data_IF_494016415178
#
_entry.id   IF_494016415178
#
_cell.length_a   1.000
_cell.length_b   1.000
_cell.length_c   1.000
_cell.angle_alpha   90.00
_cell.angle_beta   90.00
_cell.angle_gamma   90.00
#
_symmetry.space_group_name_H-M   'P 1'
#
loop_
_entity.id
_entity.type
_entity.pdbx_description
1 polymer ?
#
# COMPACT_ATOMS: atom_id res chain seq x y z
N UNK A 1 31.57 -8.09 -12.36
CA UNK A 1 30.01 -6.83 -12.05
C UNK A 1 28.81 -7.27 -11.99
N UNK A 2 28.36 -8.01 -13.12
CA UNK A 2 27.17 -8.85 -13.24
C UNK A 2 26.54 -9.71 -11.92
N UNK A 3 27.09 -10.06 -11.03
CA UNK A 3 27.29 -10.98 -10.08
C UNK A 3 26.74 -10.15 -8.72
N UNK A 4 27.20 -8.79 -8.95
CA UNK A 4 26.79 -7.61 -7.89
C UNK A 4 25.52 -6.93 -8.15
N UNK A 5 25.64 -6.77 -9.60
CA UNK A 5 24.23 -6.11 -9.83
C UNK A 5 22.90 -7.19 -9.91
N UNK A 6 23.15 -8.14 -9.77
CA UNK A 6 21.99 -9.54 -10.01
C UNK A 6 21.99 -9.83 -8.28
N UNK A 7 22.74 -9.70 -7.74
CA UNK A 7 22.46 -10.04 -6.14
C UNK A 7 22.09 -8.63 -5.66
N UNK A 8 21.99 -7.29 -5.91
CA UNK A 8 21.48 -6.29 -5.55
C UNK A 8 19.76 -6.37 -6.12
N UNK A 9 19.36 -6.57 -7.04
CA UNK A 9 18.20 -7.17 -7.59
C UNK A 9 17.97 -8.24 -6.62
N UNK A 10 18.07 -9.11 -6.66
CA UNK A 10 17.43 -10.10 -5.76
C UNK A 10 17.49 -9.72 -4.52
N UNK A 11 18.39 -9.23 -4.09
CA UNK A 11 18.30 -8.63 -2.09
C UNK A 11 17.12 -7.71 -2.34
N UNK A 12 17.22 -6.89 -3.44
CA UNK A 12 15.68 -5.63 -3.24
C UNK A 12 14.24 -6.85 -3.52
N UNK A 13 14.31 -7.52 -4.52
CA UNK A 13 13.01 -8.60 -5.02
C UNK A 13 12.86 -9.24 -3.23
N UNK A 14 13.99 -9.91 -2.80
CA UNK A 14 13.70 -11.01 -1.63
C UNK A 14 12.66 -9.90 -0.52
N UNK A 15 13.56 -8.49 -0.21
CA UNK A 15 13.05 -7.18 0.87
C UNK A 15 11.43 -7.26 0.49
N UNK A 16 10.99 -7.21 -1.35
CA UNK A 16 9.63 -6.76 -1.51
C UNK A 16 8.96 -8.05 -1.40
N UNK A 17 9.27 -9.41 -1.56
CA UNK A 17 9.09 -10.45 -1.07
C UNK A 17 8.15 -10.85 0.25
N UNK A 18 9.13 -10.29 0.79
CA UNK A 18 9.05 -10.16 2.46
C UNK A 18 7.39 -8.92 2.91
N UNK A 19 7.63 -8.06 1.77
CA UNK A 19 6.18 -7.44 2.38
C UNK A 19 5.36 -8.04 1.78
N UNK A 20 5.69 -8.95 0.73
CA UNK A 20 3.92 -9.03 0.23
C UNK A 20 3.28 -10.18 1.27
N UNK A 21 4.14 -11.24 1.44
CA UNK A 21 4.01 -11.90 2.38
C UNK A 21 3.36 -11.41 3.69
N UNK A 22 4.14 -10.52 4.44
CA UNK A 22 3.65 -9.27 5.41
C UNK A 22 1.85 -9.19 5.38
N UNK A 23 0.87 -9.29 4.13
CA UNK A 23 -0.07 -9.31 4.00
C UNK A 23 -1.26 -9.84 4.87
N UNK A 24 -0.44 -11.20 4.47
CA UNK A 24 -1.11 -12.47 5.47
C UNK A 24 -0.89 -12.41 7.20
N UNK A 25 -0.17 -11.41 7.44
CA UNK A 25 0.11 -11.51 9.27
C UNK A 25 -1.36 -10.50 9.55
N UNK A 26 -1.75 -10.95 10.89
CA UNK A 26 -2.67 -10.57 11.82
C UNK A 26 -2.59 -9.02 12.42
N UNK A 27 -3.56 -8.45 12.80
CA UNK A 27 -2.60 -6.75 12.99
C UNK A 27 -2.04 -5.91 11.86
N UNK A 28 -1.12 -6.54 11.26
CA UNK A 28 -0.59 -5.23 10.20
C UNK A 28 -0.82 -5.65 9.07
N UNK A 29 -1.60 -6.63 8.20
CA UNK A 29 -1.53 -7.31 6.90
C UNK A 29 -2.80 -6.01 6.46
N UNK A 30 -3.76 -5.82 6.84
CA UNK A 30 -4.44 -4.85 6.50
C UNK A 30 -3.58 -3.40 5.47
N UNK A 31 -2.57 -3.02 6.53
CA UNK A 31 -2.07 -1.92 5.76
C UNK A 31 -1.00 -2.08 4.66
N UNK A 32 -1.02 -3.58 4.35
CA UNK A 32 -0.01 -3.51 3.65
C UNK A 32 -1.03 -4.18 2.39
N UNK A 33 -1.99 -4.39 2.57
CA UNK A 33 -3.03 -4.40 1.89
C UNK A 33 -3.56 -3.40 0.80
N UNK A 34 -3.82 -2.21 1.70
CA UNK A 34 -4.15 -0.55 1.77
C UNK A 34 -2.71 0.14 0.18
N UNK A 35 -1.85 -0.37 1.05
CA UNK A 35 -0.36 0.17 0.22
C UNK A 35 -0.56 -0.14 -0.70
N UNK A 36 -0.31 -1.56 -0.91
CA UNK A 36 0.00 -2.19 -2.37
C UNK A 36 -1.30 -1.52 -3.27
N UNK A 37 -2.32 -1.38 -2.93
CA UNK A 37 -3.64 -0.97 -3.58
C UNK A 37 -3.64 0.52 -4.20
N UNK A 38 -3.09 1.56 -2.98
CA UNK A 38 -2.90 2.96 -3.43
C UNK A 38 -1.50 3.03 -4.66
N UNK A 39 -0.60 2.03 -4.54
CA UNK A 39 0.40 2.23 -5.75
C UNK A 39 -0.10 1.48 -6.71
N UNK A 40 -0.86 0.34 -6.65
CA UNK A 40 -1.32 0.51 -8.21
C UNK A 40 -2.40 1.46 -8.58
N UNK A 41 -3.09 2.17 -7.72
CA UNK A 41 -3.93 2.98 -8.53
C UNK A 41 -2.88 4.37 -8.86
N UNK A 42 -1.94 4.96 -8.06
CA UNK A 42 -1.06 5.51 -8.46
C UNK A 42 0.14 5.50 -9.66
N UNK A 43 0.32 4.20 -9.85
CA UNK A 43 0.95 3.79 -10.97
C UNK A 43 0.15 4.11 -12.42
N UNK A 44 -1.28 3.38 -12.30
CA UNK A 44 -1.62 3.26 -13.58
C UNK A 44 -2.28 5.15 -13.81
N UNK A 45 -2.49 5.91 -11.99
CA UNK A 45 -2.67 7.45 -12.56
C UNK A 45 -1.31 8.28 -13.23
N UNK A 46 0.02 7.55 -13.01
CA UNK A 46 1.17 8.48 -13.10
C UNK A 46 1.74 8.06 -14.99
N UNK A 47 0.91 6.98 -15.35
CA UNK A 47 0.84 6.92 -16.76
C UNK A 47 0.64 7.48 -17.20
N UNK A 48 -0.62 8.51 -16.98
CA UNK A 48 -1.17 9.53 -17.69
C UNK A 48 -0.17 10.48 -18.19
N UNK A 49 0.67 11.16 -17.13
CA UNK A 49 1.45 11.84 -17.03
C UNK A 49 3.39 12.08 -17.60
N UNK A 50 3.20 10.68 -18.00
CA UNK A 50 4.46 10.28 -18.65
C UNK A 50 4.49 11.29 -19.79
N UNK A 51 3.92 11.76 -20.48
CA UNK A 51 3.31 12.96 -21.60
C UNK A 51 3.95 13.49 -21.29
N UNK A 52 3.62 14.54 -20.39
CA UNK A 52 4.18 15.85 -19.85
C UNK A 52 5.82 15.56 -19.55
N UNK A 53 5.93 14.17 -18.80
CA UNK A 53 7.64 14.03 -18.79
C UNK A 53 8.80 14.07 -19.59
N UNK A 54 8.12 13.10 -20.58
CA UNK A 54 8.60 13.29 -22.88
C UNK A 54 8.58 14.56 -22.73
N UNK A 55 7.48 15.51 -22.49
CA UNK A 55 7.57 16.95 -23.64
C UNK A 55 8.46 18.29 -22.86
N UNK A 56 8.34 18.01 -21.51
CA UNK A 56 9.17 18.78 -20.47
C UNK A 56 10.93 17.94 -20.53
N UNK A 57 10.84 16.94 -20.76
CA UNK A 57 12.27 16.30 -20.73
C UNK A 57 12.86 16.59 -22.40
N UNK A 58 12.36 16.59 -23.69
CA UNK A 58 13.01 16.87 -24.33
C UNK A 58 13.20 18.94 -24.87
N UNK A 59 12.01 19.45 -24.07
CA UNK A 59 11.90 20.56 -23.95
C UNK A 59 13.83 21.24 -23.13
N UNK A 60 14.04 20.65 -21.68
CA UNK A 60 15.07 20.57 -21.06
C UNK A 60 16.49 20.17 -21.97
N UNK A 61 16.43 19.43 -22.65
CA UNK A 61 17.72 18.93 -23.69
C UNK A 61 18.18 20.11 -24.28
N UNK A 62 17.10 20.43 -24.74
CA UNK A 62 17.49 21.62 -26.09
C UNK A 62 17.68 22.81 -25.19
N UNK A 63 17.35 23.14 -24.08
CA UNK A 63 17.59 24.59 -23.53
C UNK A 63 18.98 24.08 -22.60
N UNK A 64 18.75 23.26 -21.35
CA UNK A 64 19.71 22.76 -20.77
C UNK A 64 20.96 22.08 -21.17
N UNK A 65 20.61 21.61 -22.42
CA UNK A 65 21.93 20.73 -22.73
C UNK A 65 23.29 20.82 -22.60
N UNK A 66 23.92 21.69 -22.13
CA UNK A 66 25.25 22.24 -21.40
C UNK A 66 25.50 21.58 -20.27
N UNK A 67 24.47 21.20 -19.11
CA UNK A 67 24.03 20.75 -18.07
C UNK A 67 24.51 19.12 -17.94
N UNK A 68 25.58 18.91 -17.35
CA UNK A 68 26.12 17.34 -17.14
C UNK A 68 24.58 16.53 -17.20
N UNK A 69 23.69 16.82 -16.37
CA UNK A 69 22.27 16.42 -15.78
C UNK A 69 20.72 16.48 -17.06
N UNK A 70 20.98 17.20 -18.09
CA UNK A 70 20.45 17.29 -19.52
C UNK A 70 21.41 16.97 -20.74
N UNK A 71 22.43 16.44 -20.68
CA UNK A 71 22.87 16.26 -21.79
C UNK A 71 22.72 15.28 -22.72
N UNK A 72 21.73 13.96 -22.06
CA UNK A 72 21.30 13.08 -23.00
C UNK A 72 19.57 13.19 -22.80
N UNK A 73 19.03 12.41 -23.66
CA UNK A 73 17.63 12.66 -23.55
C UNK A 73 17.01 11.71 -22.38
N UNK A 74 17.94 10.38 -22.50
CA UNK A 74 17.61 9.76 -21.15
C UNK A 74 18.00 10.43 -19.72
N UNK A 75 18.96 10.91 -19.55
CA UNK A 75 19.24 11.88 -18.30
C UNK A 75 18.35 12.91 -18.24
N UNK A 76 18.10 13.77 -18.69
CA UNK A 76 17.02 14.73 -19.01
C UNK A 76 15.77 14.38 -18.17
N UNK A 77 15.08 13.01 -18.91
CA UNK A 77 13.91 12.18 -18.63
C UNK A 77 13.72 11.71 -17.18
N UNK A 78 15.12 11.36 -16.69
CA UNK A 78 15.12 11.08 -15.22
C UNK A 78 15.40 12.13 -14.31
N UNK A 79 15.48 13.30 -14.46
CA UNK A 79 16.09 14.57 -13.96
C UNK A 79 14.49 14.88 -13.98
N UNK A 80 13.96 15.38 -14.85
CA UNK A 80 12.48 15.51 -15.53
C UNK A 80 11.55 14.92 -14.08
N UNK A 81 11.63 13.72 -13.81
CA UNK A 81 10.85 12.90 -12.92
C UNK A 81 11.30 12.95 -11.53
N UNK A 82 12.62 13.19 -11.31
CA UNK A 82 13.59 13.55 -9.92
C UNK A 82 12.59 15.26 -9.41
N UNK A 83 12.53 15.74 -11.00
CA UNK A 83 12.57 17.24 -10.23
C UNK A 83 10.53 17.53 -10.26
N UNK A 84 10.05 16.47 -10.35
CA UNK A 84 8.31 16.28 -10.02
C UNK A 84 8.09 15.83 -9.02
N UNK A 85 9.17 15.16 -8.40
CA UNK A 85 9.11 14.80 -6.83
C UNK A 85 8.87 16.01 -5.97
N UNK A 86 9.88 17.58 -6.67
CA UNK A 86 9.83 18.42 -5.87
C UNK A 86 11.79 19.00 -5.64
N UNK A 87 12.32 17.76 -6.11
CA UNK A 87 13.91 18.44 -5.85
C UNK A 87 14.06 19.42 -7.10
N UNK A 88 13.76 20.53 -6.23
CA UNK A 88 14.10 21.98 -7.65
C UNK A 88 15.44 22.59 -7.34
N UNK A 89 16.11 22.21 -8.42
CA UNK A 89 18.14 22.70 -8.31
C UNK A 89 17.89 23.91 -8.93
N UNK A 90 17.37 24.93 -8.18
CA UNK A 90 17.43 26.55 -9.21
C UNK A 90 19.20 27.12 -8.78
N UNK A 91 19.52 26.77 -7.70
CA UNK A 91 20.63 27.06 -7.43
C UNK A 91 21.82 26.60 -8.48
N UNK A 92 22.32 25.24 -8.43
CA UNK A 92 23.12 24.66 -9.37
C UNK A 92 22.49 24.72 -10.77
N UNK A 93 21.72 25.22 -11.34
CA UNK A 93 20.90 25.20 -12.64
C UNK A 93 21.00 26.99 -13.00
N UNK A 94 20.81 27.84 -11.77
CA UNK A 94 20.52 29.65 -12.41
C UNK A 94 21.88 29.97 -12.03
N UNK A 95 22.10 30.15 -10.80
CA UNK A 95 22.82 31.03 -9.60
C UNK A 95 24.01 30.72 -9.37
N UNK A 96 24.91 29.33 -9.34
CA UNK A 96 26.26 29.17 -8.64
C UNK A 96 27.02 28.95 -9.98
N UNK A 97 26.64 29.24 -11.07
CA UNK A 97 27.28 29.73 -12.79
C UNK A 97 27.42 31.10 -13.11
N UNK A 98 26.92 31.92 -12.53
CA UNK A 98 27.39 33.80 -12.36
C UNK A 98 28.66 34.07 -12.15
N UNK A 99 29.16 33.04 -11.13
CA UNK A 99 30.54 32.98 -10.54
C UNK A 99 31.77 32.54 -10.92
N UNK A 100 31.24 31.58 -11.53
CA UNK A 100 32.69 30.93 -12.46
C UNK A 100 32.43 30.62 -13.72
N UNK A 101 32.89 31.33 -15.04
CA UNK A 101 32.55 31.81 -16.08
C UNK A 101 32.91 30.57 -16.83
N UNK A 102 32.70 29.44 -17.05
CA UNK A 102 32.97 28.20 -17.94
C UNK A 102 32.28 28.22 -19.14
N UNK A 103 33.01 28.39 -20.60
CA UNK A 103 31.98 28.56 -21.71
C UNK A 103 31.24 27.29 -21.63
N UNK A 104 31.06 26.33 -20.86
CA UNK A 104 30.36 25.62 -20.88
C UNK A 104 29.03 25.30 -20.03
N UNK A 105 29.05 26.59 -19.26
CA UNK A 105 28.15 27.16 -18.21
C UNK A 105 27.03 27.99 -18.31
N UNK A 106 27.22 28.88 -19.95
CA UNK A 106 26.03 29.65 -19.67
C UNK A 106 24.42 29.14 -20.22
N UNK A 107 23.50 29.60 -19.93
CA UNK A 107 21.91 29.56 -20.48
C UNK A 107 21.90 30.24 -21.85
N UNK A 108 21.58 29.39 -22.74
CA UNK A 108 21.76 30.36 -24.20
C UNK A 108 20.24 31.21 -24.15
N UNK A 109 19.25 31.04 -23.24
CA UNK A 109 18.46 31.82 -23.35
C UNK A 109 17.58 31.72 -21.86
N UNK A 110 18.28 32.90 -21.75
CA UNK A 110 17.59 33.31 -19.71
C UNK A 110 16.03 33.87 -19.55
N UNK A 111 15.67 34.07 -20.45
CA UNK A 111 14.03 34.67 -20.91
C UNK A 111 13.04 33.62 -20.88
N UNK A 112 13.36 32.55 -21.61
CA UNK A 112 12.68 31.53 -21.89
C UNK A 112 13.02 30.60 -20.95
N UNK A 113 14.16 30.05 -20.31
CA UNK A 113 14.61 29.34 -19.52
C UNK A 113 13.59 29.29 -18.42
N UNK A 114 13.60 30.56 -17.94
CA UNK A 114 12.97 31.08 -16.70
C UNK A 114 11.35 31.22 -16.58
N UNK A 115 10.84 31.33 -17.80
CA UNK A 115 9.58 30.79 -18.25
C UNK A 115 9.02 29.52 -18.39
N UNK A 116 10.03 28.85 -18.48
CA UNK A 116 9.69 27.15 -19.06
C UNK A 116 10.01 26.50 -17.52
N UNK A 117 10.92 27.02 -16.78
CA UNK A 117 10.95 26.45 -15.18
C UNK A 117 9.63 26.99 -14.87
N UNK A 118 9.33 28.01 -14.49
CA UNK A 118 8.62 28.55 -14.04
C UNK A 118 7.19 27.52 -14.30
N UNK A 119 6.72 27.64 -15.62
CA UNK A 119 5.70 26.49 -16.09
C UNK A 119 5.38 25.13 -15.59
N UNK A 120 6.91 24.74 -15.99
CA UNK A 120 7.02 23.30 -14.86
C UNK A 120 6.62 23.25 -13.90
N UNK A 121 7.24 24.26 -12.91
CA UNK A 121 6.83 23.79 -11.42
C UNK A 121 5.78 24.14 -10.79
N UNK A 122 4.40 24.97 -12.06
CA UNK A 122 3.50 25.44 -11.61
C UNK A 122 2.49 23.91 -12.12
N UNK A 123 2.69 23.21 -13.33
CA UNK A 123 2.19 22.11 -13.91
C UNK A 123 2.63 20.83 -12.77
N UNK A 124 4.16 20.48 -13.38
CA UNK A 124 4.24 19.25 -12.53
C UNK A 124 4.59 19.23 -11.04
N UNK A 125 5.14 20.47 -10.34
CA UNK A 125 5.52 20.46 -8.86
C UNK A 125 4.10 20.94 -8.52
N UNK A 126 3.51 21.80 -8.61
CA UNK A 126 1.75 21.78 -7.86
C UNK A 126 1.01 21.43 -8.48
N UNK A 127 0.51 21.30 -9.28
CA UNK A 127 -1.09 20.96 -10.19
C UNK A 127 -0.92 19.38 -9.95
N UNK A 128 0.06 18.82 -10.15
CA UNK A 128 0.08 17.45 -10.49
C UNK A 128 0.46 16.88 -9.00
N UNK A 129 1.10 16.97 -8.50
CA UNK A 129 1.28 16.68 -6.95
C UNK A 129 0.14 16.85 -5.83
N UNK A 130 -1.07 18.23 -6.49
CA UNK A 130 -1.76 18.04 -5.85
C UNK A 130 -2.83 17.16 -5.87
N UNK A 131 -2.94 16.79 -7.31
CA UNK A 131 -3.87 15.77 -7.84
C UNK A 131 -3.38 14.81 -7.64
N UNK A 132 -2.13 14.14 -6.94
CA UNK A 132 -1.48 12.63 -7.12
C UNK A 132 -1.71 12.47 -5.07
N UNK A 133 -1.44 13.72 -4.46
CA UNK A 133 -2.40 13.47 -3.30
C UNK A 133 -3.54 13.44 -2.88
N UNK A 134 -4.36 13.99 -3.87
CA UNK A 134 -6.00 14.05 -3.83
C UNK A 134 -6.66 12.96 -4.35
N UNK A 135 -5.87 12.34 -5.66
CA UNK A 135 -5.99 10.44 -5.56
C UNK A 135 -5.86 9.97 -4.16
N UNK A 136 -4.66 10.17 -4.26
CA UNK A 136 -4.24 9.10 -2.70
C UNK A 136 -5.11 8.81 -1.27
N UNK A 137 -5.44 10.35 -1.23
CA UNK A 137 -6.17 10.63 -0.25
C UNK A 137 -7.83 9.83 -0.22
N UNK A 138 -8.25 10.22 -1.61
CA UNK A 138 -9.58 9.60 -1.96
C UNK A 138 -9.95 7.93 -2.48
N UNK A 139 -8.40 7.62 -2.35
CA UNK A 139 -8.65 6.22 -2.85
C UNK A 139 -8.36 5.47 -1.10
N UNK A 140 -7.81 5.89 -0.24
CA UNK A 140 -7.26 5.64 0.82
C UNK A 140 -8.65 5.13 1.83
N UNK A 141 -9.20 6.10 1.92
CA UNK A 141 -10.87 6.65 2.30
C UNK A 141 -11.46 5.39 2.05
N UNK A 142 -11.66 5.17 0.27
CA UNK A 142 -12.22 4.09 0.27
C UNK A 142 -12.42 2.69 0.77
N UNK A 143 -11.03 2.44 0.62
CA UNK A 143 -9.79 1.12 0.61
C UNK A 143 -9.86 0.62 2.94
N UNK A 144 -9.77 1.94 3.29
CA UNK A 144 -9.99 1.38 4.86
C UNK A 144 -11.16 0.92 5.45
N UNK A 145 -12.47 1.21 4.32
CA UNK A 145 -13.59 0.32 4.82
C UNK A 145 -13.73 -0.84 4.49
N UNK A 146 -13.37 -1.64 2.85
CA UNK A 146 -13.14 -2.98 2.72
C UNK A 146 -11.81 -3.71 2.97
N UNK A 147 -10.63 -2.92 3.51
CA UNK A 147 -9.46 -3.82 3.22
C UNK A 147 -9.65 -4.78 4.57
N UNK A 148 -10.04 -4.64 5.87
CA UNK A 148 -10.47 -5.38 6.53
C UNK A 148 -10.92 -6.93 6.69
N UNK A 149 -12.14 -6.48 6.05
CA UNK A 149 -13.21 -7.87 5.24
C UNK A 149 -11.88 -8.59 3.93
N UNK A 150 -10.89 -7.81 3.59
CA UNK A 150 -10.30 -8.18 2.23
C UNK A 150 -9.30 -9.25 3.23
N UNK A 151 -8.53 -8.52 4.14
CA UNK A 151 -7.53 -9.55 4.56
C UNK A 151 -8.03 -11.02 5.69
N UNK A 152 -9.57 -10.71 6.27
CA UNK A 152 -10.13 -12.07 6.62
C UNK A 152 -10.22 -13.03 5.65
N UNK A 153 -10.51 -12.67 4.54
CA UNK A 153 -11.02 -13.17 3.14
C UNK A 153 -9.75 -13.87 2.54
N UNK A 154 -8.53 -13.11 2.87
CA UNK A 154 -7.16 -13.72 2.27
C UNK A 154 -7.08 -14.60 3.64
N UNK A 155 -7.25 -14.14 4.81
CA UNK A 155 -6.48 -15.05 5.70
C UNK A 155 -7.34 -16.75 5.63
N UNK A 156 -8.78 -16.66 5.33
CA UNK A 156 -9.36 -18.14 5.44
C UNK A 156 -8.87 -18.81 3.94
N UNK A 157 -9.05 -17.78 2.67
CA UNK A 157 -8.19 -18.53 1.44
C UNK A 157 -6.43 -18.96 2.09
N UNK A 158 -6.19 -18.76 2.69
CA UNK A 158 -4.98 -19.33 2.89
C UNK A 158 -5.16 -20.51 4.08
N UNK A 159 -6.04 -20.49 4.97
CA UNK A 159 -6.19 -21.49 5.92
C UNK A 159 -6.61 -22.79 5.02
N UNK A 160 -7.58 -22.69 3.78
CA UNK A 160 -8.40 -23.76 3.49
C UNK A 160 -7.39 -24.18 2.24
N UNK A 161 -6.35 -23.52 2.08
CA UNK A 161 -5.07 -24.09 1.26
C UNK A 161 -3.89 -24.80 1.79
N UNK A 162 -4.06 -24.02 2.84
CA UNK A 162 -2.93 -25.12 4.34
C UNK A 162 -3.81 -26.76 4.38
N UNK A 163 -4.89 -26.82 4.81
CA UNK A 163 -5.90 -27.51 4.72
C UNK A 163 -5.95 -28.22 4.05
N UNK A 164 -5.65 -27.79 2.38
CA UNK A 164 -6.10 -28.68 1.37
C UNK A 164 -4.74 -29.68 1.05
N UNK A 165 -3.87 -28.89 1.37
CA UNK A 165 -2.58 -29.55 1.05
C UNK A 165 -2.05 -30.71 2.63
N UNK A 166 -2.56 -30.71 3.20
CA UNK A 166 -2.52 -31.01 4.67
C UNK A 166 -3.10 -32.59 4.62
N UNK A 167 -2.18 -33.49 4.75
CA UNK A 167 -2.74 -35.18 4.66
C UNK A 167 -3.83 -35.39 5.85
N UNK A 168 -4.74 -36.66 5.57
CA UNK A 168 -5.60 -36.87 6.05
C UNK A 168 -4.95 -37.12 7.67
N UNK A 169 -4.05 -37.73 7.84
CA UNK A 169 -3.62 -37.93 9.15
C UNK A 169 -3.47 -36.79 10.49
N UNK A 170 -3.01 -35.50 9.60
CA UNK A 170 -2.65 -34.09 10.14
C UNK A 170 -3.90 -33.48 10.23
N UNK A 171 -4.78 -33.74 9.30
CA UNK A 171 -6.33 -33.37 9.85
C UNK A 171 -6.85 -33.65 10.81
N UNK A 172 -6.73 -35.32 11.12
CA UNK A 172 -7.27 -35.83 12.00
C UNK A 172 -6.32 -35.08 13.65
N UNK A 173 -5.96 -34.86 13.66
CA UNK A 173 -4.77 -34.39 14.82
C UNK A 173 -4.95 -32.68 14.87
N UNK A 174 -5.26 -31.87 14.10
CA UNK A 174 -5.46 -30.92 14.34
C UNK A 174 -7.36 -30.47 14.33
N UNK A 175 -7.87 -31.12 13.90
CA UNK A 175 -9.35 -30.57 13.57
C UNK A 175 -10.10 -31.19 15.03
N UNK A 176 -10.88 -29.83 15.87
CA UNK A 176 -11.16 -29.17 17.17
C UNK A 176 -12.20 -29.72 15.87
N UNK A 177 -13.96 -29.92 16.64
CA UNK A 177 -14.43 -29.91 15.57
C UNK A 177 -16.22 -28.96 16.26
N UNK A 178 -15.70 -28.51 17.54
CA UNK A 178 -16.55 -27.63 18.95
C UNK A 178 -15.92 -26.78 19.19
N UNK A 179 -15.69 -25.39 18.94
CA UNK A 179 -15.39 -23.87 19.98
C UNK A 179 -16.81 -23.65 20.87
N UNK A 180 -16.93 -24.37 22.29
CA UNK A 180 -18.02 -23.84 22.59
C UNK A 180 -18.12 -22.87 23.47
N UNK A 181 -18.27 -21.28 22.62
CA UNK A 181 -17.78 -20.04 22.88
C UNK A 181 -19.27 -20.18 23.71
N UNK A 182 -19.00 -19.80 25.36
CA UNK A 182 -19.91 -18.91 26.02
C UNK A 182 -19.49 -17.55 26.52
N UNK A 183 -20.16 -16.95 25.98
CA UNK A 183 -20.55 -15.56 25.98
C UNK A 183 -20.35 -14.86 27.51
N UNK A 184 -20.42 -16.00 28.83
CA UNK A 184 -20.18 -15.46 29.72
C UNK A 184 -19.28 -16.13 30.92
N UNK A 185 -18.60 -16.92 30.68
CA UNK A 185 -17.97 -17.69 31.63
C UNK A 185 -16.41 -16.88 31.31
N UNK A 186 -15.71 -16.55 32.14
CA UNK A 186 -14.08 -15.91 32.30
C UNK A 186 -13.28 -17.26 32.54
N UNK A 187 -12.02 -17.12 31.70
CA UNK A 187 -11.94 -18.52 31.92
C UNK A 187 -10.82 -17.80 33.12
N UNK A 188 -11.40 -19.00 34.48
CA UNK A 188 -10.45 -18.79 35.62
C UNK A 188 -9.22 -19.23 35.66
N UNK A 189 -8.35 -17.58 35.51
CA UNK A 189 -6.60 -18.63 35.44
C UNK A 189 -6.22 -18.09 34.07
N UNK A 190 -4.40 -17.00 34.63
CA UNK A 190 -3.37 -16.70 33.92
C UNK A 190 -3.70 -17.11 32.31
N UNK A 191 -3.79 -18.03 32.33
CA UNK A 191 -3.17 -19.56 30.96
C UNK A 191 -4.45 -19.21 29.99
N UNK A 192 -5.62 -19.07 30.02
CA UNK A 192 -6.74 -19.43 29.45
C UNK A 192 -7.32 -17.62 29.01
N UNK A 193 -7.25 -17.12 30.36
CA UNK A 193 -7.13 -15.41 29.74
C UNK A 193 -6.62 -14.97 28.89
N UNK A 194 -4.88 -15.18 29.21
CA UNK A 194 -4.22 -15.31 28.14
C UNK A 194 -4.38 -15.54 26.59
N UNK A 195 -5.01 -16.74 26.34
CA UNK A 195 -5.14 -17.63 25.39
C UNK A 195 -6.29 -16.71 24.44
N UNK A 196 -7.45 -16.51 25.12
CA UNK A 196 -8.31 -15.82 24.64
C UNK A 196 -7.98 -14.45 24.10
N UNK A 197 -7.33 -13.61 25.54
CA UNK A 197 -6.58 -12.31 24.67
C UNK A 197 -6.32 -12.56 23.80
N UNK A 198 -5.13 -12.83 23.38
CA UNK A 198 -4.23 -13.05 22.55
C UNK A 198 -5.50 -13.62 20.93
N UNK A 199 -5.91 -14.65 21.11
CA UNK A 199 -7.01 -14.90 20.22
C UNK A 199 -7.46 -13.88 19.88
N UNK A 200 -8.59 -13.29 20.49
CA UNK A 200 -9.28 -11.94 20.04
C UNK A 200 -9.15 -10.73 19.59
N UNK A 201 -7.49 -10.81 20.14
CA UNK A 201 -6.77 -9.63 19.40
C UNK A 201 -6.47 -10.29 17.80
N UNK A 202 -5.90 -11.32 17.75
CA UNK A 202 -5.44 -11.77 16.11
C UNK A 202 -6.80 -12.01 15.24
N UNK A 203 -8.08 -12.04 15.63
CA UNK A 203 -9.19 -12.23 14.85
C UNK A 203 -10.70 -11.21 15.68
N UNK A 204 -10.17 -10.02 15.24
CA UNK A 204 -10.95 -8.77 15.85
C UNK A 204 -11.82 -8.50 14.75
N UNK A 205 -12.94 -9.64 14.70
CA UNK A 205 -14.36 -9.52 14.07
C UNK A 205 -15.05 -9.15 14.99
N UNK A 206 -15.38 -8.03 15.40
CA UNK A 206 -16.45 -7.09 15.45
C UNK A 206 -17.38 -7.26 15.06
N UNK A 207 -18.13 -8.95 15.30
CA UNK A 207 -19.43 -9.09 14.94
C UNK A 207 -20.59 -8.12 14.73
N UNK A 208 -21.25 -7.36 13.42
CA UNK A 208 -22.08 -6.15 13.51
C UNK A 208 -23.11 -6.82 14.59
N UNK A 209 -23.54 -5.59 15.73
CA UNK A 209 -24.60 -5.84 16.73
C UNK A 209 -25.90 -6.75 16.63
N UNK A 210 -26.05 -6.37 15.10
CA UNK A 210 -27.00 -7.22 14.67
C UNK A 210 -27.06 -9.29 14.83
N UNK A 211 -25.83 -9.62 15.37
CA UNK A 211 -25.82 -11.27 15.20
C UNK A 211 -26.26 -11.73 17.00
N UNK A 212 -26.44 -10.45 17.89
CA UNK A 212 -27.05 -11.10 18.89
C UNK A 212 -28.57 -10.79 18.97
N UNK A 213 -29.69 -10.53 18.01
CA UNK A 213 -31.07 -10.56 17.96
C UNK A 213 -31.21 -12.36 17.82
N UNK A 214 -30.32 -13.07 16.82
CA UNK A 214 -30.95 -14.21 16.61
C UNK A 214 -31.25 -15.38 17.20
N UNK A 215 -29.69 -15.68 18.70
CA UNK A 215 -30.18 -16.00 19.49
C UNK A 215 -30.91 -15.56 21.19
N UNK A 216 -31.44 -15.05 20.70
CA UNK A 216 -32.54 -14.66 21.61
C UNK A 216 -34.06 -15.04 21.36
N UNK A 217 -34.52 -15.59 20.04
CA UNK A 217 -35.87 -16.14 20.14
C UNK A 217 -35.63 -17.34 19.60
N UNK A 218 -34.65 -18.44 19.62
CA UNK A 218 -34.60 -19.72 19.25
C UNK A 218 -34.32 -20.14 20.53
N UNK A 219 -34.10 -19.77 21.96
CA UNK A 219 -33.91 -20.05 23.60
C UNK A 219 -35.76 -20.19 24.12
N UNK A 220 -36.34 -19.60 23.48
CA UNK A 220 -37.93 -18.97 23.82
C UNK A 220 -38.96 -20.15 23.57
N UNK A 221 -38.99 -20.62 22.57
CA UNK A 221 -40.01 -21.63 22.10
C UNK A 221 -39.78 -22.85 22.63
N UNK A 222 -38.53 -23.75 22.85
CA UNK A 222 -38.06 -24.93 23.33
C UNK A 222 -38.99 -24.93 25.05
N UNK A 223 -39.55 -23.83 25.75
CA UNK A 223 -39.76 -24.20 27.22
C UNK A 223 -41.17 -24.24 27.02
N UNK A 224 -42.14 -24.24 25.97
CA UNK A 224 -43.72 -24.20 25.94
C UNK A 224 -43.86 -25.72 25.15
N UNK A 225 -42.79 -26.43 25.14
CA UNK A 225 -42.89 -27.88 23.54
C UNK A 225 -43.29 -28.97 24.84
N UNK A 226 -42.84 -28.42 26.10
CA UNK A 226 -42.95 -29.90 27.37
C UNK A 226 -43.76 -29.85 27.60
N UNK A 227 -45.06 -29.07 27.86
CA UNK A 227 -45.78 -29.18 28.82
C UNK A 227 -47.31 -29.69 28.69
N UNK A 228 -47.85 -30.33 27.22
CA UNK A 228 -48.96 -31.00 26.57
C UNK A 228 -49.14 -32.60 26.86
N UNK A 229 -48.62 -32.92 27.08
CA UNK A 229 -48.54 -34.82 27.36
C UNK A 229 -48.29 -35.41 28.85
N UNK A 230 -49.12 -34.96 29.22
CA UNK A 230 -49.51 -35.74 30.49
C UNK A 230 -51.60 -35.12 31.00
N UNK A 231 -52.06 -36.43 31.33
CA UNK A 231 -53.32 -35.99 31.23
C UNK A 231 -54.40 -35.70 30.04
#
# INVERSE_FOLDING_TARGET
DLQWQLSAVCLFLAWLNIILFGRNLPGYGHYIIMFLKVTQTTVVFLTLFTLFIIAYGLTFVTVFGNHIPFMTIGRSLIKSFVMMTGELDFGATFVDRRSDPKPNNLVFYDGVSYFLYFTFLLSMCVIMKNLLVGLAVNDISKLLKTASIKQACLMIELSLRAENMMTSKLKFVFHDSYLDYRPNKFPDGFWPYFKETVVASIFPIKLPERSKLYVSETGHDNMFRNRTLQW
#
